data_IF_307117133743
#
_entry.id   IF_307117133743
#
_cell.length_a   1.000
_cell.length_b   1.000
_cell.length_c   1.000
_cell.angle_alpha   90.00
_cell.angle_beta   90.00
_cell.angle_gamma   90.00
#
_symmetry.space_group_name_H-M   'P 1'
#
loop_
_entity.id
_entity.type
_entity.pdbx_description
1 polymer ?
#
# COMPACT_ATOMS: atom_id res chain seq x y z
N UNK A 1 5.40 -28.86 -18.21
CA UNK A 1 4.71 -28.08 -17.48
C UNK A 1 4.43 -26.37 -17.80
N UNK A 2 5.20 -26.11 -18.78
CA UNK A 2 5.02 -24.71 -18.71
C UNK A 2 3.93 -24.43 -20.03
N UNK A 3 3.83 -25.19 -20.57
CA UNK A 3 3.11 -25.11 -22.10
C UNK A 3 1.53 -25.05 -22.07
N UNK A 4 1.03 -25.97 -20.69
CA UNK A 4 -0.18 -25.96 -20.11
C UNK A 4 -0.97 -24.49 -19.39
N UNK A 5 -0.29 -23.67 -19.00
CA UNK A 5 -0.52 -22.27 -18.20
C UNK A 5 -0.69 -21.36 -19.90
N UNK A 6 0.29 -21.23 -20.59
CA UNK A 6 -0.28 -20.15 -21.45
C UNK A 6 -1.59 -20.34 -22.48
N UNK A 7 -2.22 -21.03 -21.93
CA UNK A 7 -3.71 -21.84 -22.53
C UNK A 7 -4.56 -21.23 -21.81
N UNK A 8 -4.23 -21.17 -20.68
CA UNK A 8 -5.26 -20.37 -19.74
C UNK A 8 -5.57 -18.93 -19.31
N UNK A 9 -5.14 -18.01 -20.11
CA UNK A 9 -5.63 -16.71 -20.38
C UNK A 9 -6.83 -16.40 -20.16
N UNK A 10 -7.48 -16.13 -19.71
CA UNK A 10 -8.83 -16.05 -19.98
C UNK A 10 -9.42 -14.66 -20.47
N UNK A 11 -10.31 -14.86 -21.81
CA UNK A 11 -10.40 -13.88 -23.02
C UNK A 11 -10.50 -12.34 -22.32
N UNK A 12 -10.76 -11.94 -21.57
CA UNK A 12 -11.07 -10.41 -20.60
C UNK A 12 -9.59 -10.01 -20.55
N UNK A 13 -8.63 -11.04 -20.28
CA UNK A 13 -7.00 -10.92 -19.65
C UNK A 13 -6.02 -10.56 -20.86
N UNK A 14 -6.44 -11.36 -22.01
CA UNK A 14 -5.73 -11.13 -22.76
C UNK A 14 -4.63 -9.98 -23.29
N UNK A 15 -5.81 -9.29 -23.72
CA UNK A 15 -4.47 -7.88 -23.69
C UNK A 15 -3.41 -7.71 -22.62
N UNK A 16 -3.28 -8.24 -21.30
CA UNK A 16 -2.07 -8.13 -20.88
C UNK A 16 -0.74 -8.81 -21.37
N UNK A 17 -1.04 -9.73 -21.63
CA UNK A 17 -0.09 -10.54 -23.12
C UNK A 17 0.57 -9.42 -24.05
N UNK A 18 -0.27 -8.25 -24.01
CA UNK A 18 0.43 -7.54 -25.07
C UNK A 18 1.50 -7.02 -25.00
N UNK A 19 2.57 -6.32 -25.45
CA UNK A 19 3.66 -6.05 -25.01
C UNK A 19 4.30 -5.16 -26.28
N UNK A 20 4.44 -3.80 -26.09
CA UNK A 20 4.91 -2.21 -26.96
C UNK A 20 6.07 -2.80 -27.58
N UNK A 21 6.73 -3.62 -26.80
CA UNK A 21 8.24 -4.10 -26.75
C UNK A 21 9.37 -3.27 -25.98
N UNK A 22 10.37 -3.39 -26.22
CA UNK A 22 11.39 -2.36 -24.95
C UNK A 22 12.57 -2.39 -26.10
N UNK A 23 12.52 -1.85 -27.52
CA UNK A 23 13.68 -1.68 -27.92
C UNK A 23 14.88 -0.66 -27.49
N UNK A 24 16.02 -1.14 -27.49
CA UNK A 24 16.96 -0.16 -26.04
C UNK A 24 17.03 -0.23 -24.74
N UNK A 25 16.07 -1.10 -24.45
CA UNK A 25 16.38 -1.43 -23.18
C UNK A 25 17.71 -2.31 -22.96
N UNK A 26 17.78 -1.79 -21.76
CA UNK A 26 19.33 -3.00 -21.25
C UNK A 26 19.36 -4.15 -20.40
N UNK A 27 17.95 -3.64 -19.48
CA UNK A 27 17.08 -4.91 -18.79
C UNK A 27 16.06 -4.88 -18.83
N UNK A 28 15.30 -5.72 -18.56
CA UNK A 28 13.85 -6.18 -18.96
C UNK A 28 13.36 -6.44 -17.49
N UNK A 29 11.99 -6.83 -17.01
CA UNK A 29 11.28 -7.23 -16.10
C UNK A 29 10.92 -8.78 -16.06
N UNK A 30 11.57 -9.41 -16.81
CA UNK A 30 10.69 -10.71 -17.23
C UNK A 30 11.76 -11.61 -16.43
N UNK A 31 11.15 -12.17 -15.71
CA UNK A 31 11.70 -13.46 -14.86
C UNK A 31 13.58 -14.30 -14.90
N UNK A 32 13.00 -14.39 -16.37
CA UNK A 32 14.13 -15.21 -16.92
C UNK A 32 15.48 -14.69 -17.76
N UNK A 33 15.46 -13.56 -17.67
CA UNK A 33 16.50 -12.78 -18.16
C UNK A 33 17.33 -12.19 -16.62
N UNK A 34 18.75 -12.79 -17.16
CA UNK A 34 19.58 -12.78 -16.05
C UNK A 34 20.07 -11.64 -15.64
N UNK A 35 20.09 -10.43 -16.35
CA UNK A 35 20.08 -9.37 -16.62
C UNK A 35 19.09 -8.24 -15.72
N UNK A 36 17.61 -9.17 -15.64
CA UNK A 36 16.57 -8.31 -15.31
C UNK A 36 16.60 -7.10 -14.15
N UNK A 37 15.76 -6.01 -14.19
CA UNK A 37 15.75 -5.04 -13.11
C UNK A 37 15.57 -6.01 -11.51
N UNK A 38 15.99 -5.39 -10.54
CA UNK A 38 16.20 -5.31 -9.29
C UNK A 38 14.65 -4.53 -9.33
N UNK A 39 13.46 -6.03 -8.83
CA UNK A 39 11.78 -5.60 -8.94
C UNK A 39 11.59 -5.82 -7.36
N UNK A 40 11.09 -5.10 -7.15
CA UNK A 40 9.97 -4.74 -5.45
C UNK A 40 8.84 -4.44 -5.97
N UNK A 41 8.11 -5.50 -5.50
CA UNK A 41 6.34 -4.82 -5.58
C UNK A 41 6.16 -4.23 -4.09
N UNK A 42 5.90 -2.88 -4.05
CA UNK A 42 5.81 -1.71 -3.25
C UNK A 42 4.19 -2.25 -2.39
N UNK A 43 3.50 -2.74 -2.89
CA UNK A 43 1.91 -3.30 -2.57
C UNK A 43 1.64 -4.83 -2.88
N UNK A 44 1.13 -5.78 -1.61
CA UNK A 44 0.61 -6.94 -2.05
C UNK A 44 0.09 -6.86 -0.52
N UNK A 45 -0.64 -7.90 -0.84
CA UNK A 45 -1.45 -8.65 0.62
C UNK A 45 -1.33 -9.57 0.89
N UNK A 46 -1.45 -9.57 2.49
CA UNK A 46 -1.70 -10.59 3.35
C UNK A 46 -3.04 -11.69 3.21
N UNK A 47 -2.92 -12.93 3.32
CA UNK A 47 -4.05 -13.96 2.81
C UNK A 47 -4.83 -14.02 4.49
N UNK A 48 -4.77 -14.16 5.40
CA UNK A 48 -5.09 -13.85 6.67
C UNK A 48 -6.51 -14.97 6.85
N UNK A 49 -5.73 -15.84 7.89
CA UNK A 49 -6.78 -16.96 8.22
C UNK A 49 -7.79 -16.23 8.43
N UNK A 50 -9.09 -17.48 7.83
CA UNK A 50 -10.42 -16.59 8.33
C UNK A 50 -10.74 -16.73 9.73
N UNK A 51 -10.42 -16.97 10.11
CA UNK A 51 -10.53 -17.50 11.99
C UNK A 51 -9.78 -16.28 12.76
N UNK A 52 -8.25 -15.66 12.16
CA UNK A 52 -7.75 -15.26 13.13
C UNK A 52 -8.07 -14.57 13.81
N UNK A 53 -8.93 -13.45 13.50
CA UNK A 53 -9.41 -12.35 14.91
C UNK A 53 -9.92 -12.86 15.98
N UNK A 54 -10.72 -14.26 15.82
CA UNK A 54 -11.54 -15.07 16.50
C UNK A 54 -11.08 -15.49 17.40
N UNK A 55 -9.81 -16.42 16.97
CA UNK A 55 -8.92 -17.69 17.60
C UNK A 55 -8.50 -16.12 18.51
N UNK A 56 -7.66 -15.28 18.19
CA UNK A 56 -6.79 -15.18 19.07
C UNK A 56 -7.01 -13.88 19.95
N UNK A 57 -8.18 -12.97 19.80
CA UNK A 57 -8.60 -11.73 20.65
C UNK A 57 -8.83 -12.07 21.62
N UNK A 58 -8.59 -11.35 22.27
CA UNK A 58 -9.74 -11.12 23.92
C UNK A 58 -11.35 -11.67 24.07
N UNK A 59 -11.99 -12.67 24.54
CA UNK A 59 -12.94 -13.45 24.57
C UNK A 59 -14.23 -11.75 24.64
N UNK A 60 -13.79 -10.79 25.30
CA UNK A 60 -14.54 -9.51 25.31
C UNK A 60 -15.16 -8.94 24.13
N UNK A 61 -13.98 -8.73 22.97
CA UNK A 61 -14.03 -8.36 21.70
C UNK A 61 -14.90 -9.57 20.38
N UNK A 62 -15.27 -10.66 20.62
CA UNK A 62 -15.83 -12.06 19.98
C UNK A 62 -17.34 -11.47 19.41
N UNK A 63 -18.13 -10.89 19.87
CA UNK A 63 -19.27 -10.42 19.22
C UNK A 63 -19.25 -9.23 18.38
N UNK A 64 -18.00 -8.49 18.58
CA UNK A 64 -18.18 -7.76 18.09
C UNK A 64 -17.47 -7.61 16.60
N UNK A 65 -16.89 -8.75 16.17
CA UNK A 65 -16.14 -9.30 14.77
C UNK A 65 -17.20 -8.97 13.88
N UNK A 66 -16.24 -9.01 12.64
CA UNK A 66 -17.19 -9.15 11.19
C UNK A 66 -17.76 -10.33 11.31
N UNK A 67 -18.95 -10.40 10.89
CA UNK A 67 -20.02 -11.55 10.79
C UNK A 67 -20.84 -11.28 9.24
N UNK A 68 -21.46 -12.65 9.01
CA UNK A 68 -21.82 -12.87 7.76
C UNK A 68 -23.49 -12.80 7.99
N UNK A 69 -24.38 -11.52 7.39
CA UNK A 69 -25.82 -11.70 7.96
C UNK A 69 -26.80 -12.35 6.44
N UNK A 70 -27.58 -13.14 6.81
CA UNK A 70 -28.57 -13.43 5.53
C UNK A 70 -29.68 -12.55 5.32
N UNK A 71 -30.14 -11.85 4.50
CA UNK A 71 -31.10 -11.22 4.35
C UNK A 71 -32.55 -12.22 4.42
N UNK A 72 -33.69 -11.28 4.22
CA UNK A 72 -34.92 -12.32 3.95
C UNK A 72 -35.21 -12.92 2.85
N UNK A 73 -34.02 -12.14 1.62
CA UNK A 73 -34.34 -12.98 0.27
C UNK A 73 -32.74 -13.43 -0.23
N UNK A 74 -32.43 -13.88 1.16
CA UNK A 74 -31.39 -14.96 0.86
C UNK A 74 -29.94 -14.38 0.06
N UNK A 75 -29.82 -13.11 0.47
CA UNK A 75 -28.60 -12.28 0.09
C UNK A 75 -27.79 -12.20 1.03
N UNK A 76 -26.08 -12.25 1.13
CA UNK A 76 -25.00 -12.50 2.28
C UNK A 76 -24.95 -11.11 1.88
N UNK A 77 -24.48 -10.95 3.84
CA UNK A 77 -24.06 -9.69 3.92
C UNK A 77 -23.15 -9.54 4.86
N UNK A 78 -21.55 -8.90 4.01
CA UNK A 78 -20.37 -8.70 5.20
C UNK A 78 -21.22 -7.55 6.20
N UNK A 79 -20.99 -7.46 7.56
CA UNK A 79 -21.37 -6.60 8.41
C UNK A 79 -20.29 -6.48 9.50
N UNK A 80 -19.37 -5.12 9.35
CA UNK A 80 -18.72 -5.11 10.02
C UNK A 80 -18.66 -3.55 10.67
N UNK A 81 -18.22 -3.53 12.38
CA UNK A 81 -18.45 -2.43 13.38
C UNK A 81 -17.94 -1.49 12.47
N UNK A 82 -18.74 0.15 12.33
CA UNK A 82 -17.74 0.92 11.57
C UNK A 82 -18.40 1.63 10.34
N UNK A 83 -18.42 0.20 9.72
CA UNK A 83 -18.72 0.38 7.87
C UNK A 83 -19.90 -0.33 7.76
N UNK A 84 -20.54 0.71 6.55
CA UNK A 84 -21.94 -0.09 5.89
C UNK A 84 -21.50 -1.01 5.38
N UNK A 85 -22.55 -2.25 5.63
CA UNK A 85 -22.96 -3.17 5.42
C UNK A 85 -22.75 -3.67 3.65
N UNK A 86 -21.78 -4.47 3.51
CA UNK A 86 -21.27 -4.87 1.97
C UNK A 86 -21.75 -6.21 1.52
N UNK A 87 -22.46 -6.38 0.07
CA UNK A 87 -23.10 -7.84 -0.49
C UNK A 87 -21.91 -8.62 -1.02
N UNK A 88 -21.94 -9.56 -0.05
CA UNK A 88 -20.77 -10.64 -0.68
C UNK A 88 -21.12 -11.93 -2.02
N UNK A 89 -20.59 -11.58 -2.67
CA UNK A 89 -20.89 -12.38 -3.74
C UNK A 89 -20.05 -13.31 -3.89
N UNK A 90 -20.46 -14.57 -4.21
CA UNK A 90 -20.25 -15.65 -4.31
C UNK A 90 -19.59 -16.06 -5.82
N UNK A 91 -18.44 -15.49 -6.10
CA UNK A 91 -18.13 -15.55 -6.89
C UNK A 91 -16.72 -17.22 -7.07
N UNK A 92 -16.69 -17.76 -8.50
CA UNK A 92 -15.81 -19.13 -8.47
C UNK A 92 -14.73 -18.45 -8.51
N UNK A 93 -13.47 -19.24 -7.62
CA UNK A 93 -12.31 -18.65 -8.33
C UNK A 93 -11.51 -19.53 -9.37
N UNK A 94 -11.33 -18.93 -10.88
CA UNK A 94 -10.95 -20.06 -11.83
C UNK A 94 -9.26 -19.62 -11.99
N UNK A 95 -8.66 -20.48 -12.65
CA UNK A 95 -7.36 -20.49 -13.52
C UNK A 95 -6.70 -20.01 -12.59
N UNK A 96 -6.02 -18.80 -12.69
CA UNK A 96 -5.03 -18.23 -12.48
C UNK A 96 -5.42 -17.06 -11.02
N UNK A 97 -6.79 -16.72 -10.73
CA UNK A 97 -7.47 -16.30 -9.82
C UNK A 97 -7.51 -17.54 -8.64
N UNK A 98 -7.43 -18.67 -8.81
CA UNK A 98 -7.67 -19.80 -7.77
C UNK A 98 -6.36 -20.35 -7.68
N UNK A 99 -5.00 -20.08 -8.74
CA UNK A 99 -3.48 -20.28 -8.02
C UNK A 99 -3.50 -19.24 -7.21
N UNK A 100 -3.34 -18.24 -7.44
CA UNK A 100 -2.92 -16.83 -6.23
C UNK A 100 -3.76 -17.10 -5.39
N UNK A 101 -4.77 -17.02 -5.18
CA UNK A 101 -5.74 -16.85 -3.73
C UNK A 101 -5.12 -18.22 -3.18
N UNK A 102 -4.73 -19.46 -3.67
CA UNK A 102 -4.49 -20.81 -2.77
C UNK A 102 -2.80 -20.47 -2.31
N UNK A 103 -2.07 -19.63 -3.33
CA UNK A 103 -0.08 -19.54 -2.87
C UNK A 103 -0.41 -18.28 -1.81
N UNK A 104 -1.00 -16.96 -1.94
CA UNK A 104 -1.65 -16.11 -1.11
C UNK A 104 -1.54 -16.52 0.48
N UNK A 105 -1.63 -17.82 1.18
CA UNK A 105 -1.73 -18.41 2.39
C UNK A 105 -1.14 -19.41 2.34
N UNK A 106 0.15 -19.78 1.77
CA UNK A 106 1.40 -20.74 1.98
C UNK A 106 2.53 -19.78 1.63
N UNK A 107 3.06 -19.81 2.31
CA UNK A 107 4.93 -18.85 2.10
C UNK A 107 5.32 -19.76 1.07
N UNK A 108 5.70 -20.97 1.23
CA UNK A 108 6.05 -21.34 0.14
C UNK A 108 5.68 -21.52 -1.58
N UNK A 109 4.01 -21.79 -1.48
CA UNK A 109 3.90 -21.43 -2.79
C UNK A 109 3.99 -19.50 -3.29
N UNK A 110 4.34 -18.61 -1.96
CA UNK A 110 4.24 -17.70 -2.90
C UNK A 110 5.24 -17.12 -2.79
N UNK A 111 6.94 -17.65 -2.39
CA UNK A 111 7.91 -17.83 -3.51
C UNK A 111 8.03 -18.02 -4.32
N UNK A 112 7.13 -19.15 -4.88
CA UNK A 112 7.64 -19.46 -5.90
C UNK A 112 6.45 -18.64 -7.14
N UNK A 113 5.52 -18.12 -6.62
CA UNK A 113 4.68 -16.87 -7.26
C UNK A 113 5.30 -15.93 -8.01
N UNK A 114 6.44 -15.27 -6.33
CA UNK A 114 6.92 -14.24 -7.00
C UNK A 114 8.34 -14.84 -7.83
N UNK A 115 8.92 -15.58 -7.62
CA UNK A 115 10.05 -15.94 -8.57
C UNK A 115 9.49 -16.15 -10.07
N UNK A 116 8.45 -16.55 -10.16
CA UNK A 116 7.43 -16.70 -11.34
C UNK A 116 7.51 -15.32 -12.02
N UNK A 117 6.78 -14.52 -11.31
CA UNK A 117 6.52 -13.02 -11.79
C UNK A 117 7.98 -12.06 -11.62
N UNK A 118 8.79 -12.06 -11.70
CA UNK A 118 10.17 -12.13 -11.50
C UNK A 118 10.30 -11.01 -9.90
N UNK A 119 9.85 -11.14 -9.31
CA UNK A 119 9.79 -10.01 -8.23
C UNK A 119 10.84 -10.53 -7.09
N UNK A 120 11.73 -10.04 -6.68
CA UNK A 120 12.56 -10.10 -5.24
C UNK A 120 12.53 -9.99 -4.08
N UNK A 121 11.22 -8.78 -4.09
CA UNK A 121 10.66 -8.39 -2.44
C UNK A 121 9.55 -7.87 -3.01
N UNK A 122 8.61 -8.42 -1.92
CA UNK A 122 7.18 -7.73 -1.72
C UNK A 122 7.22 -7.35 -0.20
N UNK A 123 6.32 -6.04 -0.70
CA UNK A 123 5.95 -5.43 0.73
C UNK A 123 4.56 -5.49 1.20
N UNK A 124 3.58 -6.45 2.50
CA UNK A 124 2.66 -6.94 2.54
C UNK A 124 1.62 -6.21 3.26
N UNK A 125 0.63 -5.62 2.94
CA UNK A 125 -0.14 -4.96 3.33
C UNK A 125 -1.49 -5.69 4.33
N UNK A 126 -2.20 -5.93 5.06
CA UNK A 126 -3.23 -6.31 5.49
C UNK A 126 -4.42 -6.62 4.42
N UNK A 127 -5.19 -7.47 3.88
CA UNK A 127 -6.12 -7.93 3.33
C UNK A 127 -7.62 -7.53 4.32
N UNK A 128 -7.80 -8.41 4.80
CA UNK A 128 -9.11 -8.14 5.80
C UNK A 128 -9.14 -6.76 6.70
N UNK A 129 -7.71 -7.09 7.07
CA UNK A 129 -7.31 -6.43 8.06
C UNK A 129 -7.77 -4.68 7.59
N UNK A 130 -7.83 -4.42 6.53
CA UNK A 130 -8.09 -3.28 6.25
C UNK A 130 -9.27 -2.74 7.12
N UNK A 131 -9.67 -3.23 7.22
CA UNK A 131 -11.06 -3.11 8.02
C UNK A 131 -10.79 -2.79 9.84
N UNK A 132 -9.84 -2.83 10.07
CA UNK A 132 -9.65 -2.72 11.63
C UNK A 132 -9.56 -1.45 12.35
N UNK A 133 -9.63 -0.27 11.21
CA UNK A 133 -9.47 0.55 11.92
C UNK A 133 -11.10 1.78 11.96
N UNK A 134 -12.13 0.71 11.35
CA UNK A 134 -13.46 1.19 11.19
C UNK A 134 -14.36 1.61 12.44
N UNK A 135 -13.58 0.52 13.62
CA UNK A 135 -14.26 0.86 14.86
C UNK A 135 -14.12 1.83 15.76
N UNK A 136 -14.67 2.59 15.97
CA UNK A 136 -14.66 4.43 16.77
C UNK A 136 -14.24 3.67 18.14
N UNK A 137 -14.16 2.36 18.31
CA UNK A 137 -13.59 2.24 19.89
C UNK A 137 -11.85 1.77 19.78
N UNK A 138 -11.26 2.83 20.21
CA UNK A 138 -9.66 2.21 20.15
C UNK A 138 -9.20 1.57 20.47
N UNK A 139 -9.65 1.18 21.38
CA UNK A 139 -9.43 -0.29 22.30
C UNK A 139 -9.39 -1.62 20.97
N UNK A 140 -10.41 -1.67 20.62
CA UNK A 140 -10.40 -2.83 19.81
C UNK A 140 -9.92 -2.43 18.65
N UNK A 141 -9.63 -1.31 17.85
CA UNK A 141 -8.96 -0.83 16.99
C UNK A 141 -6.97 -1.44 17.23
N UNK A 142 -6.91 -1.18 18.67
CA UNK A 142 -5.52 -1.67 18.93
C UNK A 142 -5.62 -3.02 19.11
N UNK A 143 -6.35 -3.87 19.78
CA UNK A 143 -6.06 -5.11 19.68
C UNK A 143 -6.46 -5.94 18.34
N UNK A 144 -7.02 -5.55 17.52
CA UNK A 144 -6.79 -6.35 16.05
C UNK A 144 -5.67 -6.11 15.20
N UNK A 145 -5.27 -4.46 15.22
CA UNK A 145 -4.28 -4.55 15.13
C UNK A 145 -2.69 -5.64 15.64
N UNK A 146 -2.36 -5.62 16.45
CA UNK A 146 -2.14 -6.37 17.43
C UNK A 146 -2.16 -7.92 17.04
N UNK A 147 -3.34 -8.50 17.28
CA UNK A 147 -3.51 -9.91 16.26
C UNK A 147 -3.00 -9.78 15.05
N UNK A 148 -3.13 -8.94 13.86
CA UNK A 148 -2.37 -9.26 12.50
C UNK A 148 -0.88 -9.15 13.12
N UNK A 149 -0.49 -8.09 13.59
CA UNK A 149 0.84 -7.94 13.64
C UNK A 149 2.08 -8.84 13.99
N UNK A 150 1.37 -9.58 15.30
CA UNK A 150 1.72 -10.92 15.82
C UNK A 150 1.76 -12.07 14.55
N UNK A 151 0.57 -12.25 14.24
CA UNK A 151 0.36 -13.50 13.40
C UNK A 151 1.41 -13.04 11.98
N UNK A 152 1.28 -11.75 11.49
CA UNK A 152 2.11 -11.15 10.10
C UNK A 152 4.08 -11.40 10.83
N UNK A 153 4.49 -11.09 11.68
CA UNK A 153 5.73 -11.67 12.38
C UNK A 153 5.71 -13.00 12.01
N UNK A 154 4.85 -13.85 12.55
CA UNK A 154 5.10 -15.39 12.66
C UNK A 154 4.98 -15.78 11.44
N UNK A 155 4.25 -15.37 10.63
CA UNK A 155 3.99 -16.15 9.41
C UNK A 155 5.13 -15.83 8.21
N UNK A 156 5.21 -14.65 8.04
CA UNK A 156 6.57 -14.06 7.34
C UNK A 156 7.78 -14.10 7.92
N UNK A 157 7.80 -14.19 9.51
CA UNK A 157 9.23 -14.48 9.94
C UNK A 157 10.40 -15.02 9.21
N UNK A 158 10.21 -16.36 8.63
CA UNK A 158 10.79 -17.32 8.28
C UNK A 158 11.01 -16.86 6.37
N UNK A 159 10.45 -16.32 6.11
CA UNK A 159 10.54 -15.66 4.47
C UNK A 159 10.69 -13.76 4.65
N UNK A 160 10.60 -13.43 5.82
CA UNK A 160 10.80 -12.06 5.79
C UNK A 160 12.14 -11.14 4.77
N UNK A 161 12.76 -11.66 3.98
CA UNK A 161 14.04 -11.24 3.52
C UNK A 161 13.51 -10.89 1.69
N UNK A 162 12.00 -11.98 1.67
CA UNK A 162 11.40 -11.50 0.34
C UNK A 162 10.13 -11.33 0.37
N UNK A 163 9.43 -11.30 1.59
CA UNK A 163 8.31 -10.96 2.06
C UNK A 163 8.20 -10.04 3.30
N UNK A 164 8.13 -8.75 2.95
CA UNK A 164 8.10 -7.79 4.09
C UNK A 164 6.78 -7.26 4.36
N UNK A 165 6.55 -8.17 5.79
CA UNK A 165 4.82 -6.71 6.35
C UNK A 165 4.87 -5.74 6.43
N UNK A 166 4.01 -5.33 6.80
CA UNK A 166 3.44 -3.58 7.46
C UNK A 166 2.83 -4.20 8.54
N UNK A 167 3.51 -3.04 9.87
CA UNK A 167 2.51 -3.41 11.25
C UNK A 167 1.33 -2.40 11.44
N UNK A 168 0.61 -2.81 11.44
CA UNK A 168 -1.38 -2.17 11.39
C UNK A 168 -0.84 -1.57 12.93
N UNK A 169 -0.68 -0.26 12.92
CA UNK A 169 -1.37 0.74 13.71
C UNK A 169 -2.53 1.36 13.92
N UNK A 170 -3.01 1.48 15.57
CA UNK A 170 -4.45 1.96 15.53
C UNK A 170 -3.60 3.63 16.18
N UNK A 171 -4.24 4.09 15.81
CA UNK A 171 -3.71 6.20 15.76
C UNK A 171 -4.80 6.67 17.06
N UNK A 172 -5.86 6.04 17.18
CA UNK A 172 -6.98 7.30 17.90
C UNK A 172 -6.80 7.26 19.24
N UNK A 173 -5.78 6.21 19.52
CA UNK A 173 -4.73 6.85 21.12
C UNK A 173 -3.31 7.13 20.47
N UNK A 174 -2.84 8.09 20.96
CA UNK A 174 -1.46 8.07 20.62
C UNK A 174 -0.21 7.30 21.40
N UNK A 175 -0.77 7.30 22.71
CA UNK A 175 0.18 6.27 23.63
C UNK A 175 0.04 4.98 23.46
N UNK A 176 -0.78 4.49 23.09
CA UNK A 176 -0.94 3.01 22.44
C UNK A 176 -0.66 2.52 21.13
N UNK A 177 -0.26 3.81 20.08
CA UNK A 177 0.72 3.68 18.91
C UNK A 177 1.63 3.52 18.89
N UNK A 178 2.14 4.81 19.67
CA UNK A 178 3.66 4.58 19.99
C UNK A 178 4.23 3.42 20.57
N UNK A 179 3.50 2.70 21.96
CA UNK A 179 3.79 1.35 22.28
C UNK A 179 3.69 0.07 21.43
N UNK A 180 2.91 0.01 19.98
CA UNK A 180 2.76 -0.44 19.74
C UNK A 180 4.00 -0.76 18.12
N UNK A 181 4.41 0.61 18.27
CA UNK A 181 5.43 0.93 16.87
C UNK A 181 6.95 0.53 17.35
N UNK A 182 7.27 0.85 18.98
CA UNK A 182 7.91 0.42 19.75
C UNK A 182 8.00 -1.18 19.82
N UNK A 183 6.81 -2.07 19.53
CA UNK A 183 6.75 -3.38 19.47
C UNK A 183 6.75 -4.13 18.07
N UNK A 184 6.56 -3.50 17.19
CA UNK A 184 6.78 -3.58 16.19
C UNK A 184 8.06 -3.57 15.41
N UNK A 185 8.97 -2.71 15.95
CA UNK A 185 10.10 -2.31 15.42
C UNK A 185 10.78 -3.43 16.13
N UNK A 186 10.77 -3.84 17.28
CA UNK A 186 11.77 -5.13 18.01
C UNK A 186 11.26 -6.66 17.69
N UNK A 187 9.39 -6.83 16.65
CA UNK A 187 9.78 -7.50 15.54
C UNK A 187 10.13 -7.95 14.68
N UNK A 188 11.29 -6.50 14.08
CA UNK A 188 11.36 -6.75 13.24
C UNK A 188 10.99 -6.25 12.07
N UNK A 189 9.65 -5.51 11.65
CA UNK A 189 9.30 -4.92 10.78
C UNK A 189 9.80 -3.57 10.31
N UNK A 190 9.44 -2.97 8.69
CA UNK A 190 10.33 -2.14 8.08
C UNK A 190 9.49 -1.46 8.05
N UNK A 191 7.88 -1.07 8.46
CA UNK A 191 7.37 -0.17 7.98
C UNK A 191 6.00 -0.66 9.29
N UNK A 192 5.34 0.74 8.97
CA UNK A 192 3.82 0.67 9.69
C UNK A 192 3.00 1.19 8.67
N UNK A 193 1.39 0.69 8.82
CA UNK A 193 0.41 1.22 7.98
C UNK A 193 -0.49 1.45 9.08
N UNK A 194 -0.97 2.99 8.34
CA UNK A 194 -1.60 4.04 9.37
C UNK A 194 -2.70 3.61 8.66
N UNK A 195 -4.08 4.53 9.35
CA UNK A 195 -5.56 5.07 8.46
C UNK A 195 -4.90 5.87 7.81
N UNK A 196 -5.90 7.00 6.77
CA UNK A 196 -5.39 7.95 6.34
C UNK A 196 -6.36 8.57 6.87
N UNK A 197 -6.96 8.82 8.12
CA UNK A 197 -7.47 9.34 8.98
C UNK A 197 -7.35 8.95 10.76
N UNK A 198 -6.44 9.83 11.57
CA UNK A 198 -6.61 8.73 12.65
C UNK A 198 -7.43 8.33 13.88
N UNK A 199 -8.64 9.16 13.33
CA UNK A 199 -9.90 8.37 13.59
C UNK A 199 -11.02 8.69 12.56
N UNK A 200 -11.29 7.19 12.36
CA UNK A 200 -12.23 6.51 11.32
C UNK A 200 -13.70 7.03 11.86
N UNK A 201 -14.62 7.10 10.79
CA UNK A 201 -16.14 7.20 10.46
C UNK A 201 -16.51 8.39 11.46
N UNK A 202 -16.10 9.54 11.50
CA UNK A 202 -16.51 10.38 12.36
C UNK A 202 -15.95 12.33 11.32
N UNK A 203 -16.91 12.64 10.81
CA UNK A 203 -16.91 14.55 10.59
C UNK A 203 -16.91 15.08 11.82
N UNK A 204 -16.42 14.66 13.09
CA UNK A 204 -16.24 15.68 14.20
C UNK A 204 -15.24 16.33 13.47
N UNK A 205 -15.29 17.89 13.15
CA UNK A 205 -14.29 18.78 13.24
C UNK A 205 -13.40 18.95 14.54
N UNK A 206 -13.71 18.64 15.42
CA UNK A 206 -12.60 18.54 16.75
C UNK A 206 -11.72 17.58 16.96
N UNK A 207 -12.00 16.53 16.42
CA UNK A 207 -11.40 14.95 16.06
C UNK A 207 -9.61 15.34 15.59
N UNK A 208 -8.91 15.41 16.30
CA UNK A 208 -7.23 15.95 15.81
C UNK A 208 -7.25 14.90 14.67
N UNK A 209 -6.38 15.74 13.12
CA UNK A 209 -6.09 14.82 12.19
C UNK A 209 -4.40 14.86 12.37
N UNK A 210 -3.48 14.25 11.49
CA UNK A 210 -2.10 14.28 11.54
C UNK A 210 -1.23 15.31 11.50
N UNK A 211 -2.12 16.88 11.48
CA UNK A 211 -1.42 17.69 11.45
C UNK A 211 -1.40 18.56 12.91
N UNK A 212 -1.85 17.58 13.66
CA UNK A 212 -2.13 18.02 15.06
C UNK A 212 -0.36 17.91 15.89
N UNK A 213 -0.44 18.53 17.15
CA UNK A 213 0.87 18.80 17.43
C UNK A 213 1.04 17.32 18.37
N UNK A 214 -0.14 16.74 18.68
CA UNK A 214 -0.73 15.61 19.65
C UNK A 214 0.23 14.56 19.28
N UNK A 215 0.12 13.83 17.58
CA UNK A 215 0.76 12.87 17.22
C UNK A 215 2.38 13.13 17.32
N UNK A 216 3.12 14.15 17.29
CA UNK A 216 4.32 14.52 17.43
C UNK A 216 5.44 13.26 18.03
N UNK A 217 4.66 12.97 19.44
CA UNK A 217 5.44 11.37 20.11
C UNK A 217 5.30 10.42 19.07
N UNK A 218 4.72 10.14 18.56
CA UNK A 218 4.18 9.13 17.05
C UNK A 218 5.13 8.79 15.87
N UNK A 219 5.40 10.27 15.62
CA UNK A 219 6.26 10.44 14.71
C UNK A 219 7.75 10.73 15.44
N UNK A 220 8.21 10.75 16.60
CA UNK A 220 9.21 10.52 16.71
C UNK A 220 9.41 8.93 17.43
N UNK A 221 8.27 8.48 17.57
CA UNK A 221 8.79 7.23 17.76
C UNK A 221 9.31 6.15 16.31
N UNK A 222 8.15 6.03 15.30
CA UNK A 222 8.50 5.90 13.70
C UNK A 222 9.92 6.35 13.68
N UNK A 223 10.41 7.30 13.71
CA UNK A 223 11.37 7.84 12.95
C UNK A 223 12.61 7.32 13.50
N UNK A 224 12.44 7.83 15.20
CA UNK A 224 13.64 6.87 16.19
C UNK A 224 13.82 5.28 15.59
N UNK A 225 12.71 4.44 15.01
CA UNK A 225 12.97 3.32 14.61
C UNK A 225 13.14 2.83 13.46
N UNK A 226 13.46 4.27 12.93
CA UNK A 226 13.64 4.16 11.15
C UNK A 226 12.46 3.28 10.98
N UNK A 227 10.93 3.20 10.87
CA UNK A 227 10.41 2.68 10.27
C UNK A 227 9.99 3.11 9.13
N UNK A 228 9.31 3.11 7.66
CA UNK A 228 8.53 3.70 6.64
C UNK A 228 7.03 3.73 7.71
N UNK A 229 6.61 4.97 7.28
CA UNK A 229 4.82 5.05 7.42
C UNK A 229 4.56 4.99 5.88
N UNK A 230 3.22 3.99 5.93
CA UNK A 230 1.93 3.89 4.79
C UNK A 230 0.97 3.95 4.78
N UNK A 231 0.04 4.92 4.12
CA UNK A 231 -1.22 5.16 3.74
C UNK A 231 -1.80 4.13 2.77
N UNK A 232 -2.47 3.55 2.95
CA UNK A 232 -3.08 2.40 2.25
C UNK A 232 -4.56 2.90 1.53
N UNK A 233 -5.11 2.93 0.34
CA UNK A 233 -5.86 3.10 -0.18
C UNK A 233 -7.08 2.11 0.51
N UNK A 234 -8.22 2.68 0.58
CA UNK A 234 -9.06 2.54 1.56
C UNK A 234 -9.47 2.00 3.49
N UNK A 235 -8.26 2.57 3.84
CA UNK A 235 -7.81 2.80 5.43
C UNK A 235 -8.60 4.32 5.53
N UNK A 236 -8.47 5.38 4.58
CA UNK A 236 -9.23 6.08 5.07
C UNK A 236 -10.73 6.30 4.54
N UNK A 237 -11.74 5.76 4.02
CA UNK A 237 -12.92 5.62 3.53
C UNK A 237 -13.78 6.61 3.94
N UNK A 238 -14.00 7.14 3.43
CA UNK A 238 -15.47 8.26 3.44
C UNK A 238 -16.67 7.21 4.16
N UNK A 239 -17.15 7.05 5.47
CA UNK A 239 -18.24 6.27 5.57
C UNK A 239 -19.60 6.55 4.09
N UNK A 240 -19.71 7.73 3.50
CA UNK A 240 -20.66 8.11 2.70
C UNK A 240 -20.18 6.87 1.45
N UNK A 241 -21.04 6.28 1.14
CA UNK A 241 -21.32 4.98 -0.22
C UNK A 241 -22.18 5.05 -1.22
N UNK A 242 -21.81 5.94 -2.43
CA UNK A 242 -22.56 5.95 -3.31
C UNK A 242 -23.55 4.42 -3.69
N UNK A 243 -24.52 4.59 -3.92
CA UNK A 243 -25.48 3.16 -3.74
C UNK A 243 -26.20 3.60 -5.69
N UNK A 244 -26.38 2.11 -6.07
CA UNK A 244 -27.41 2.25 -7.27
C UNK A 244 -26.32 2.58 -8.63
N UNK A 245 -26.41 2.92 -9.61
CA UNK A 245 -25.86 3.29 -11.04
C UNK A 245 -24.42 3.90 -10.92
N UNK A 246 -23.71 3.27 -11.02
CA UNK A 246 -22.37 3.81 -10.92
C UNK A 246 -20.94 3.99 -9.42
N UNK A 247 -22.05 3.20 -8.86
CA UNK A 247 -21.84 2.96 -7.04
C UNK A 247 -20.09 2.63 -7.11
N UNK A 248 -19.71 1.08 -8.00
CA UNK A 248 -19.00 0.95 -7.52
C UNK A 248 -17.63 2.04 -8.01
N UNK A 249 -18.06 2.64 -8.92
CA UNK A 249 -16.54 3.34 -9.44
C UNK A 249 -16.77 4.60 -8.99
N UNK A 250 -18.07 5.20 -8.45
CA UNK A 250 -17.61 6.47 -7.36
C UNK A 250 -16.64 5.94 -5.70
N UNK A 251 -17.62 5.15 -5.21
CA UNK A 251 -16.94 4.62 -4.50
C UNK A 251 -15.23 4.55 -4.41
N UNK A 252 -14.53 3.87 -5.46
CA UNK A 252 -13.53 3.79 -5.44
C UNK A 252 -12.78 4.81 -5.85
N UNK A 253 -13.44 6.41 -6.20
CA UNK A 253 -12.32 7.24 -7.14
C UNK A 253 -12.37 7.74 -5.85
N UNK A 254 -13.44 8.70 -5.52
CA UNK A 254 -14.45 9.64 -4.39
C UNK A 254 -14.11 8.94 -3.46
N UNK A 255 -13.90 7.64 -3.01
CA UNK A 255 -14.57 7.66 -1.10
C UNK A 255 -12.96 6.78 -0.46
N UNK A 256 -12.03 6.02 -1.73
CA UNK A 256 -10.65 5.18 -1.61
C UNK A 256 -9.89 5.62 -1.86
N UNK A 257 -9.58 6.34 -3.10
CA UNK A 257 -8.35 6.51 -3.66
C UNK A 257 -7.94 8.25 -3.30
N UNK A 258 -9.16 9.01 -3.36
CA UNK A 258 -9.10 10.18 -2.65
C UNK A 258 -8.80 10.72 -1.49
N UNK A 259 -8.92 9.69 -0.49
CA UNK A 259 -8.62 10.21 0.91
C UNK A 259 -7.28 9.79 1.16
N UNK A 260 -6.87 9.64 0.06
CA UNK A 260 -5.03 9.13 0.46
C UNK A 260 -4.65 10.34 0.38
N UNK A 261 -4.78 11.16 -0.39
CA UNK A 261 -4.16 12.60 -0.92
C UNK A 261 -4.40 13.39 0.59
N UNK A 262 -5.17 13.52 1.23
CA UNK A 262 -5.15 13.93 2.63
C UNK A 262 -3.78 13.78 3.98
N UNK A 263 -3.34 12.48 4.15
CA UNK A 263 -2.27 12.50 5.18
C UNK A 263 -1.40 13.27 4.37
N UNK A 264 -0.87 12.87 2.70
CA UNK A 264 -0.05 13.08 2.23
C UNK A 264 0.35 15.43 2.37
N UNK A 265 -0.89 15.62 2.31
CA UNK A 265 -0.78 16.89 2.49
C UNK A 265 -0.97 17.47 3.74
N UNK A 266 -1.11 16.36 4.79
CA UNK A 266 -0.85 16.91 6.73
C UNK A 266 0.40 16.75 6.63
N UNK A 267 1.37 16.03 6.00
CA UNK A 267 2.87 15.72 6.63
C UNK A 267 3.76 16.78 5.88
N UNK A 268 3.46 16.91 4.61
CA UNK A 268 4.21 17.90 3.65
C UNK A 268 3.62 19.36 3.87
N UNK A 269 2.53 20.32 4.56
CA UNK A 269 2.20 21.22 4.81
C UNK A 269 1.90 21.79 6.17
N UNK A 270 1.49 20.93 7.10
CA UNK A 270 2.45 20.96 8.55
C UNK A 270 3.24 21.07 9.27
N UNK A 271 4.34 21.21 8.90
CA UNK A 271 5.74 20.83 9.58
C UNK A 271 6.01 20.12 10.28
N UNK A 272 5.75 18.62 10.00
CA UNK A 272 6.33 17.45 10.50
C UNK A 272 7.29 16.98 9.98
N UNK A 273 7.79 17.00 8.37
CA UNK A 273 8.42 16.65 8.32
C UNK A 273 9.88 17.62 8.50
N UNK A 274 9.98 18.66 8.99
CA UNK A 274 10.63 19.79 9.28
C UNK A 274 11.75 19.12 10.95
N UNK A 275 10.36 18.57 11.52
CA UNK A 275 10.25 18.36 12.91
C UNK A 275 10.98 17.07 13.03
N UNK A 276 10.65 16.38 12.17
CA UNK A 276 11.02 14.87 11.69
C UNK A 276 11.67 14.66 10.45
N UNK A 277 13.05 15.41 10.05
CA UNK A 277 13.30 15.11 8.76
C UNK A 277 13.57 13.66 8.65
N UNK A 278 14.17 12.66 8.74
CA UNK A 278 14.34 11.20 8.68
C UNK A 278 12.78 10.46 8.54
N UNK A 279 11.52 11.05 8.57
CA UNK A 279 10.29 10.12 8.09
C UNK A 279 10.48 10.17 6.67
N UNK A 280 10.40 9.00 6.41
CA UNK A 280 9.78 8.11 4.72
C UNK A 280 8.31 7.79 5.15
N UNK A 281 7.49 8.50 4.27
CA UNK A 281 6.25 8.15 3.73
C UNK A 281 5.35 7.52 2.55
N UNK A 282 4.26 7.17 2.22
CA UNK A 282 3.70 6.14 0.98
C UNK A 282 2.54 6.21 1.36
N UNK A 283 1.80 6.88 -0.15
CA UNK A 283 0.77 6.60 -0.28
C UNK A 283 0.11 5.11 -1.42
N UNK A 284 -0.15 4.45 -0.76
CA UNK A 284 -0.31 3.13 -1.70
C UNK A 284 -1.88 2.78 -2.09
N UNK A 285 -1.47 2.17 -3.07
CA UNK A 285 -2.92 1.19 -3.93
C UNK A 285 -3.62 2.55 -4.74
N UNK A 286 -2.92 4.08 -4.13
CA UNK A 286 -3.68 5.36 -4.91
C UNK A 286 -3.42 5.74 -6.20
N UNK A 287 -2.47 4.87 -7.09
CA UNK A 287 -2.04 5.71 -7.96
C UNK A 287 -0.94 6.67 -8.01
N UNK A 288 -0.55 7.42 -9.30
CA UNK A 288 0.51 8.68 -9.42
C UNK A 288 -0.45 9.23 -9.89
N UNK A 289 -0.89 9.44 -10.45
CA UNK A 289 -1.02 10.55 -11.94
C UNK A 289 -1.50 11.57 -11.36
N UNK A 290 -2.26 11.99 -9.93
CA UNK A 290 -2.63 12.41 -8.89
C UNK A 290 -1.42 13.92 -7.93
N UNK A 291 -0.57 12.84 -8.09
CA UNK A 291 0.83 13.55 -7.23
C UNK A 291 1.31 14.63 -7.79
N UNK A 292 1.23 14.99 -9.20
CA UNK A 292 2.00 16.36 -9.91
C UNK A 292 1.07 17.34 -9.63
N UNK A 293 0.03 17.12 -9.64
CA UNK A 293 -1.49 18.07 -9.44
C UNK A 293 -1.12 18.38 -7.93
N UNK A 294 -1.06 17.58 -7.00
CA UNK A 294 -1.74 17.45 -5.71
C UNK A 294 -0.02 18.63 -5.33
N UNK A 295 1.01 17.86 -5.50
CA UNK A 295 2.30 18.94 -5.33
C UNK A 295 2.12 20.09 -5.44
N UNK A 296 1.66 20.73 -7.17
CA UNK A 296 1.73 22.08 -7.51
C UNK A 296 0.38 23.10 -6.33
N UNK A 297 -0.73 22.19 -6.03
CA UNK A 297 -1.70 22.66 -6.00
C UNK A 297 -1.16 23.20 -3.96
N UNK A 298 -0.49 22.41 -3.53
CA UNK A 298 -0.24 22.58 -2.47
C UNK A 298 0.43 24.06 -2.10
N UNK A 299 1.61 23.91 -3.44
CA UNK A 299 2.79 25.22 -3.38
C UNK A 299 1.78 25.98 -3.45
N UNK A 300 0.92 26.31 -4.25
CA UNK A 300 -0.04 26.92 -4.78
C UNK A 300 -0.95 27.69 -3.87
N UNK A 301 -1.38 26.83 -3.45
CA UNK A 301 -2.65 27.46 -1.94
C UNK A 301 -1.16 28.01 -0.53
N UNK A 302 -0.44 26.96 -0.46
CA UNK A 302 0.42 27.89 0.63
C UNK A 302 1.12 29.56 0.17
N UNK A 303 1.25 29.76 -1.04
CA UNK A 303 1.54 30.77 -0.97
C UNK A 303 0.39 31.94 -1.36
N UNK A 304 -0.60 31.13 -2.16
CA UNK A 304 -1.76 32.72 -2.46
C UNK A 304 -2.79 32.63 -1.20
N UNK A 305 -2.50 31.42 0.25
CA UNK A 305 -3.28 31.69 1.36
C UNK A 305 -1.97 32.49 2.42
N UNK A 306 -1.11 32.82 2.32
CA UNK A 306 0.07 33.29 2.78
C UNK A 306 0.09 33.87 4.31
N UNK A 307 -1.19 34.55 4.24
CA UNK A 307 -2.16 35.18 5.35
C UNK A 307 -2.31 34.55 6.57
N UNK A 308 -2.96 33.01 6.10
CA UNK A 308 -3.15 31.85 6.93
C UNK A 308 -2.77 30.81 6.74
N UNK A 309 -1.55 30.50 6.31
CA UNK A 309 -0.46 29.20 5.91
C UNK A 309 -0.06 29.44 6.90
N UNK A 310 -0.22 28.57 8.07
CA UNK A 310 0.70 28.24 9.23
C UNK A 310 0.57 26.78 9.69
N UNK A 311 2.04 26.14 10.20
CA UNK A 311 3.16 27.00 10.06
C UNK A 311 3.75 27.49 8.61
N UNK A 312 4.99 28.61 8.97
CA UNK A 312 5.66 29.19 8.40
C UNK A 312 6.81 27.89 7.98
N UNK A 313 6.83 27.58 6.88
CA UNK A 313 7.40 26.63 6.25
C UNK A 313 8.93 26.75 6.20
N UNK A 314 10.15 25.97 6.28
CA UNK A 314 11.42 26.37 5.60
C UNK A 314 11.55 26.51 3.90
N UNK A 315 10.71 25.39 3.28
CA UNK A 315 10.59 25.16 2.07
C UNK A 315 9.02 24.68 1.71
N UNK A 316 8.82 24.73 0.49
CA UNK A 316 7.68 24.63 -0.02
C UNK A 316 6.82 23.01 0.13
N UNK A 317 5.50 23.01 0.30
CA UNK A 317 5.33 21.74 0.68
C UNK A 317 5.96 20.91 -0.52
N UNK A 318 5.77 21.05 -1.65
CA UNK A 318 6.08 19.65 -2.63
C UNK A 318 7.70 19.82 -2.25
N UNK A 319 8.45 20.04 -1.78
CA UNK A 319 9.64 19.83 -1.65
C UNK A 319 10.17 18.40 -0.28
N UNK A 320 9.06 19.11 0.47
CA UNK A 320 9.05 17.65 1.20
C UNK A 320 8.55 16.26 1.18
N UNK A 321 8.03 16.06 -0.08
CA UNK A 321 7.25 15.40 -1.06
C UNK A 321 8.36 14.42 -1.32
N UNK A 322 9.26 15.76 -2.63
CA UNK A 322 10.23 15.02 -3.01
C UNK A 322 11.63 14.62 -2.49
N UNK A 323 11.36 15.14 -1.38
CA UNK A 323 12.52 14.82 0.39
C UNK A 323 12.14 13.01 0.40
N UNK A 324 10.71 13.10 1.08
CA UNK A 324 10.56 12.10 2.01
C UNK A 324 9.79 11.38 1.76
N UNK A 325 8.94 11.98 0.69
CA UNK A 325 7.29 10.83 0.42
C UNK A 325 7.64 10.42 -1.27
N UNK A 326 6.60 9.64 -1.20
CA UNK A 326 6.33 8.10 -2.10
C UNK A 326 5.63 7.73 -2.48
N UNK A 327 4.86 7.44 -3.49
CA UNK A 327 3.18 6.89 -3.88
C UNK A 327 3.33 5.50 -4.47
N UNK A 328 3.02 4.63 -4.40
CA UNK A 328 2.87 3.09 -5.33
C UNK A 328 1.75 3.01 -6.50
N UNK A 329 1.60 2.18 -7.33
CA UNK A 329 1.04 1.98 -8.58
C UNK A 329 0.84 0.72 -8.76
N UNK A 330 0.02 -0.16 -9.68
CA UNK A 330 0.23 -1.01 -10.52
C UNK A 330 0.05 -0.74 -11.86
N UNK A 331 -1.03 0.16 -12.59
CA UNK A 331 -0.99 0.61 -13.76
C UNK A 331 -1.40 2.47 -13.93
N UNK A 332 -0.46 3.06 -13.97
CA UNK A 332 -0.80 4.55 -14.22
C UNK A 332 -0.04 4.90 -15.39
N UNK A 333 -0.21 5.09 -16.71
CA UNK A 333 0.80 5.74 -17.86
C UNK A 333 0.50 6.87 -17.45
N UNK A 334 -0.81 8.16 -17.36
CA UNK A 334 -0.64 8.95 -16.99
C UNK A 334 0.28 9.90 -16.17
N UNK A 335 -0.01 9.20 -14.76
CA UNK A 335 1.28 9.66 -13.79
C UNK A 335 2.77 9.52 -14.35
N UNK A 336 3.13 7.90 -14.91
CA UNK A 336 4.26 7.80 -15.77
C UNK A 336 5.01 8.73 -16.67
N UNK A 337 3.77 9.10 -17.48
CA UNK A 337 3.86 10.58 -18.81
C UNK A 337 4.32 12.07 -17.85
N UNK A 338 3.85 11.53 -16.21
CA UNK A 338 4.67 12.80 -15.79
C UNK A 338 6.49 12.40 -15.07
N UNK A 339 6.58 11.49 -14.56
CA UNK A 339 7.77 10.97 -13.90
C UNK A 339 8.75 12.01 -14.12
N UNK A 340 9.03 12.13 -15.25
CA UNK A 340 10.31 12.67 -15.51
C UNK A 340 9.97 13.88 -15.54
N UNK A 341 9.40 14.64 -16.24
CA UNK A 341 8.74 16.16 -16.29
C UNK A 341 8.68 16.51 -14.96
N UNK A 342 8.19 16.02 -13.47
CA UNK A 342 7.99 16.77 -12.55
C UNK A 342 8.82 16.06 -11.62
N UNK A 343 10.26 15.56 -11.95
CA UNK A 343 11.18 14.65 -11.18
C UNK A 343 10.88 13.95 -10.12
N UNK A 344 9.71 13.12 -10.39
CA UNK A 344 9.13 12.15 -9.61
C UNK A 344 9.20 10.88 -9.75
N UNK A 345 10.51 10.61 -10.94
CA UNK A 345 10.63 9.18 -11.25
C UNK A 345 11.70 8.69 -10.07
N UNK A 346 11.67 9.64 -8.83
CA UNK A 346 12.64 8.97 -7.87
C UNK A 346 11.84 8.89 -6.20
N UNK A 347 10.04 9.16 -6.39
CA UNK A 347 9.40 9.05 -5.44
C UNK A 347 8.28 7.80 -5.93
N UNK A 348 8.10 7.34 -7.25
CA UNK A 348 7.00 6.76 -7.22
C UNK A 348 7.86 5.27 -7.45
N UNK A 349 7.07 4.22 -7.09
CA UNK A 349 7.21 2.87 -6.70
C UNK A 349 6.29 1.99 -7.26
N UNK A 350 6.75 1.18 -7.70
CA UNK A 350 5.82 -0.24 -8.64
C UNK A 350 5.34 -1.02 -8.06
N UNK A 351 4.29 -1.93 -8.06
CA UNK A 351 3.48 -2.96 -7.29
C UNK A 351 2.94 -3.77 -8.50
N UNK A 352 2.99 -5.33 -8.13
CA UNK A 352 1.85 -6.10 -8.72
C UNK A 352 0.31 -6.20 -8.03
N UNK A 353 0.17 -5.55 -6.98
CA UNK A 353 -0.61 -5.76 -6.06
C UNK A 353 -1.48 -7.33 -5.70
N UNK A 354 -0.61 -8.11 -5.65
CA UNK A 354 -0.30 -10.04 -5.05
C UNK A 354 -0.87 -10.18 -3.92
N UNK A 355 -2.30 -10.90 -3.90
CA UNK A 355 -2.87 -11.97 -4.45
C UNK A 355 -4.13 -11.36 -5.10
N UNK A 356 -4.44 -9.86 -4.82
CA UNK A 356 -5.19 -9.17 -6.06
C UNK A 356 -6.07 -9.89 -7.40
N UNK A 357 -6.98 -10.18 -7.40
CA UNK A 357 -7.01 -9.74 -9.08
C UNK A 357 -7.34 -8.95 -9.86
N UNK A 358 -6.99 -7.48 -9.70
CA UNK A 358 -6.99 -6.82 -9.96
C UNK A 358 -5.35 -6.17 -10.27
N UNK A 359 -4.64 -6.91 -9.96
CA UNK A 359 -3.16 -7.04 -9.61
C UNK A 359 -2.56 -7.38 -11.17
N UNK A 360 -1.27 -7.47 -11.53
CA UNK A 360 -0.31 -7.57 -12.82
C UNK A 360 0.17 -8.74 -12.61
N UNK A 361 -0.06 -9.50 -11.82
CA UNK A 361 0.63 -11.20 -11.77
C UNK A 361 -0.33 -12.24 -12.15
N UNK A 362 0.38 -13.33 -13.08
CA UNK A 362 1.17 -13.12 -12.99
C UNK A 362 1.99 -12.93 -15.06
N UNK A 363 1.86 -11.30 -14.74
CA UNK A 363 2.26 -10.69 -16.05
C UNK A 363 2.93 -9.41 -15.93
N UNK A 364 3.03 -9.50 -14.77
CA UNK A 364 3.79 -7.73 -14.64
C UNK A 364 4.83 -7.62 -15.68
N UNK A 365 5.95 -8.16 -16.13
CA UNK A 365 6.86 -8.01 -17.19
C UNK A 365 6.16 -7.43 -18.24
N UNK A 366 4.83 -7.79 -18.84
CA UNK A 366 4.13 -7.05 -20.03
C UNK A 366 3.93 -6.23 -19.46
N UNK A 367 2.96 -5.93 -18.16
CA UNK A 367 2.60 -4.73 -17.66
C UNK A 367 3.13 -3.49 -17.89
N UNK A 368 4.34 -3.79 -16.95
CA UNK A 368 5.73 -2.73 -17.05
C UNK A 368 6.45 -2.72 -18.41
N UNK A 369 6.63 -3.33 -19.42
CA UNK A 369 6.70 -2.62 -20.93
C UNK A 369 6.15 -1.94 -21.83
N UNK A 370 4.85 -2.28 -21.20
CA UNK A 370 3.60 -1.88 -21.85
C UNK A 370 3.65 -0.01 -21.51
N UNK A 371 4.00 0.31 -20.29
CA UNK A 371 3.61 1.42 -19.37
C UNK A 371 4.98 2.27 -19.01
N UNK A 372 5.91 1.80 -19.41
CA UNK A 372 7.35 2.00 -18.58
C UNK A 372 8.17 2.70 -20.35
N UNK A 373 8.02 1.94 -21.58
CA UNK A 373 8.54 2.32 -22.39
C UNK A 373 9.29 3.54 -23.09
N UNK A 374 8.59 4.80 -22.58
CA UNK A 374 9.60 6.05 -23.10
C UNK A 374 10.04 6.39 -21.98
N UNK A 375 10.29 5.52 -20.44
CA UNK A 375 10.99 6.13 -19.28
C UNK A 375 12.33 5.91 -20.01
N UNK A 376 13.68 6.57 -19.04
CA UNK A 376 15.15 6.16 -18.89
C UNK A 376 15.26 4.61 -18.52
N UNK A 377 16.43 4.28 -18.43
CA UNK A 377 16.49 3.35 -17.70
C UNK A 377 16.82 3.94 -16.27
N UNK A 378 16.87 4.65 -15.78
CA UNK A 378 17.38 4.95 -14.32
C UNK A 378 16.34 5.07 -14.12
N UNK A 379 15.00 5.93 -14.39
CA UNK A 379 14.16 6.44 -14.24
C UNK A 379 13.30 4.81 -13.93
N UNK A 380 13.25 3.52 -15.05
CA UNK A 380 12.77 2.14 -14.54
C UNK A 380 13.08 1.46 -13.42
N UNK A 381 14.73 1.63 -13.67
CA UNK A 381 15.70 1.10 -12.21
C UNK A 381 15.30 1.27 -10.85
N UNK A 382 14.68 3.00 -11.14
CA UNK A 382 13.94 3.74 -9.55
C UNK A 382 12.67 2.79 -9.13
N UNK A 383 11.92 3.19 -10.49
CA UNK A 383 10.43 2.68 -9.72
C UNK A 383 10.27 1.33 -9.64
N UNK A 384 10.76 0.39 -10.70
CA UNK A 384 10.89 -1.19 -10.41
C UNK A 384 11.25 -1.73 -8.76
N UNK A 385 12.28 -0.99 -8.17
CA UNK A 385 13.01 -1.09 -7.03
C UNK A 385 13.85 -0.74 -6.03
N UNK A 386 14.49 0.46 -6.68
CA UNK A 386 14.96 1.32 -5.82
C UNK A 386 14.65 1.66 -4.78
N UNK A 387 13.55 2.51 -5.20
CA UNK A 387 12.70 3.85 -4.63
C UNK A 387 12.04 2.45 -3.39
N UNK A 388 11.76 1.52 -3.70
CA UNK A 388 11.01 0.98 -2.81
C UNK A 388 11.86 0.38 -1.52
N UNK A 389 13.08 0.20 -2.14
CA UNK A 389 14.12 -0.21 -1.15
C UNK A 389 14.80 0.68 -0.18
N UNK A 390 14.65 2.13 -0.74
CA UNK A 390 14.92 3.11 0.02
C UNK A 390 13.82 3.26 1.10
N UNK A 391 12.46 4.05 0.70
CA UNK A 391 11.59 3.84 1.60
C UNK A 391 11.53 2.89 2.65
N UNK A 392 11.64 1.41 2.19
CA UNK A 392 11.38 0.44 3.20
C UNK A 392 12.70 0.34 4.20
N UNK A 393 13.62 1.01 3.57
CA UNK A 393 15.49 0.07 3.97
C UNK A 393 15.62 -1.51 3.67
N UNK A 394 15.21 -1.78 2.61
CA UNK A 394 15.63 -3.19 2.06
C UNK A 394 17.29 -3.20 1.84
N UNK A 395 17.72 -3.74 2.11
CA UNK A 395 19.25 -4.36 1.10
C UNK A 395 18.76 -5.07 -0.18
N UNK A 396 19.79 -4.44 -1.00
CA UNK A 396 19.66 -4.11 -2.24
C UNK A 396 21.28 -5.13 -2.73
N UNK A 397 22.02 -5.19 -1.51
CA UNK A 397 23.65 -5.64 -2.27
C UNK A 397 23.32 -7.08 -1.73
N UNK A 398 22.27 -7.53 -1.16
CA UNK A 398 21.95 -9.41 -1.48
C UNK A 398 21.82 -9.91 -2.84
N UNK A 399 21.01 -9.15 -3.77
CA UNK A 399 20.23 -9.47 -5.15
C UNK A 399 20.58 -8.76 -5.89
N UNK A 400 21.17 -7.55 -6.02
CA UNK A 400 21.86 -7.11 -7.41
C UNK A 400 22.95 -8.09 -7.84
N UNK A 401 23.21 -8.22 -8.97
CA UNK A 401 24.47 -9.36 -9.21
C UNK A 401 25.70 -7.91 -9.32
N UNK A 402 26.52 -7.88 -8.76
CA UNK A 402 27.45 -7.23 -8.41
C UNK A 402 28.51 -7.10 -10.01
N UNK A 403 28.66 -6.25 -10.41
CA UNK A 403 29.09 -6.15 -12.09
C UNK A 403 30.44 -7.25 -11.19
N UNK A 404 30.50 -8.25 -12.55
CA UNK A 404 32.27 -9.06 -12.37
C UNK A 404 33.12 -7.60 -12.27
N UNK A 405 34.03 -7.45 -11.33
CA UNK A 405 35.13 -7.11 -11.47
C UNK A 405 36.14 -7.57 -12.39
N UNK A 406 35.94 -7.10 -13.40
CA UNK A 406 37.47 -7.34 -14.78
C UNK A 406 38.03 -6.22 -14.28
#
# INVERSE_FOLDING_TARGET
>A
MSEQIADAVDAPNQWRLTTPGHNGWKRTAHASDPNKYFMVSADCHAMEPPNLWKDRLEKKFADRLPKIEIDANGVKWMVSEGWSRSRLLDVPLEGEDNVRNKSGSDPALRLQDLDRDGVDVEVIFPNRGLQMWATPDPEFADAQCRVFNDWAAEFYGPIKDRCVPMAAIATARVEDAVREIQRAAKLGFKGVTLPCKPIFGGHDPRHPNYNFGIYDTMWAAIQDANLAITFHVSTGRDPRAARKDGGAVINYVSHSLAPTIEPVANLCASGVIERFPKLRFASIEAGIGWVAWALHAMDEAYLKHHMWAYPKLKQMPSEYFHSNGFSSFQEDPAGLDLAEKHNLARNFMWANDYPHHEGSWPHSAEAIERQMGHLSEESRANILGLNAARCFNLDVRRRVPMPSSN
#
